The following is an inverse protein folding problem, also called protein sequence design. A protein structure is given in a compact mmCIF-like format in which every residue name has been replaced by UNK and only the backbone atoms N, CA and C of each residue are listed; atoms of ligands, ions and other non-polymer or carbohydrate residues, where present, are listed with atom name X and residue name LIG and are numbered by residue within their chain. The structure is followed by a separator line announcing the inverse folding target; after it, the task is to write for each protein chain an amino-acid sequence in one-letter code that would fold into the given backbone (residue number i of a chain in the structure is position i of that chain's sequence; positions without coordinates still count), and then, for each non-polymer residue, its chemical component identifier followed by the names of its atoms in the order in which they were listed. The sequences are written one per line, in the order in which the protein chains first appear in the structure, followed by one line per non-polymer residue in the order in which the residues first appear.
data_IF_307976086097
#
_entry.id   IF_307976086097
#
_cell.length_a   1.000
_cell.length_b   1.000
_cell.length_c   1.000
_cell.angle_alpha   90.00
_cell.angle_beta   90.00
_cell.angle_gamma   90.00
#
_symmetry.space_group_name_H-M   'P 1'
#
loop_
_entity.id
_entity.type
_entity.pdbx_description
1 polymer ?
#
# COMPACT_ATOMS: atom_id res chain seq x y z
N UNK A 1 16.60 11.64 18.91
CA UNK A 1 15.61 11.02 19.07
C UNK A 1 14.55 10.00 17.96
N UNK A 2 14.57 8.98 18.34
CA UNK A 2 13.63 8.10 17.41
C UNK A 2 12.00 8.65 17.93
N UNK A 3 11.09 8.77 16.79
CA UNK A 3 10.17 9.79 16.81
C UNK A 3 8.94 8.48 17.37
N UNK A 4 8.28 8.48 19.02
CA UNK A 4 7.30 7.88 19.49
C UNK A 4 5.86 8.03 18.85
N UNK A 5 5.78 8.51 17.62
CA UNK A 5 4.51 8.74 17.00
C UNK A 5 3.40 7.53 17.11
N UNK A 6 4.17 6.05 16.88
CA UNK A 6 3.64 4.91 16.99
C UNK A 6 3.74 4.58 18.52
N UNK A 7 4.20 4.34 19.49
CA UNK A 7 4.78 3.67 20.90
C UNK A 7 3.13 3.32 21.07
N UNK A 8 3.17 2.58 21.43
CA UNK A 8 2.10 1.27 21.99
C UNK A 8 0.96 0.77 20.59
N UNK A 9 1.07 1.34 19.92
CA UNK A 9 0.39 0.63 18.35
C UNK A 9 1.12 -0.70 17.75
N UNK A 10 0.41 -1.35 17.49
CA UNK A 10 0.63 -2.25 16.61
C UNK A 10 -0.06 -2.43 14.83
N UNK A 11 1.22 -2.33 14.52
CA UNK A 11 0.74 -2.26 12.68
C UNK A 11 1.47 -3.54 11.63
N UNK A 12 0.20 -3.77 10.84
CA UNK A 12 0.72 -4.52 10.01
C UNK A 12 0.79 -3.77 8.71
N UNK A 13 1.81 -4.47 8.31
CA UNK A 13 2.44 -3.90 6.76
C UNK A 13 2.53 -5.13 5.75
N UNK A 14 1.53 -4.77 4.49
CA UNK A 14 1.68 -5.79 3.60
C UNK A 14 2.89 -5.64 2.57
N UNK A 15 3.14 -6.70 1.69
CA UNK A 15 4.23 -7.14 0.74
C UNK A 15 5.01 -5.75 1.68
N UNK A 16 5.59 -6.14 2.72
CA UNK A 16 6.74 -5.54 3.72
C UNK A 16 7.89 -6.02 3.21
N UNK A 17 8.52 -6.98 2.13
CA UNK A 17 10.23 -7.62 2.43
C UNK A 17 10.56 -6.48 1.07
N UNK A 18 9.98 -5.58 0.61
CA UNK A 18 10.75 -5.00 -0.89
C UNK A 18 10.13 -3.70 -0.55
N UNK A 19 10.70 -2.62 -1.33
CA UNK A 19 10.20 -1.09 -1.65
C UNK A 19 9.40 -0.67 -0.75
N UNK A 20 8.36 0.42 -1.39
CA UNK A 20 7.56 0.72 0.05
C UNK A 20 6.81 0.11 1.28
N UNK A 21 6.27 -0.71 1.17
CA UNK A 21 6.09 -1.77 1.99
C UNK A 21 7.62 -1.65 3.35
N UNK A 22 8.54 -2.26 2.70
CA UNK A 22 9.62 -2.14 3.51
C UNK A 22 9.96 -1.12 4.05
N UNK A 23 10.10 0.07 3.56
CA UNK A 23 10.31 1.31 3.87
C UNK A 23 9.53 1.51 5.01
N UNK A 24 8.35 1.78 5.02
CA UNK A 24 6.98 1.91 5.95
C UNK A 24 7.08 0.83 6.82
N UNK A 25 7.35 -0.29 7.31
CA UNK A 25 7.47 -1.63 8.10
C UNK A 25 8.83 -1.00 8.89
N UNK A 26 9.66 -0.34 8.36
CA UNK A 26 11.38 0.40 9.55
C UNK A 26 11.18 1.56 9.65
N UNK A 27 10.24 2.21 9.26
CA UNK A 27 9.73 3.32 9.40
C UNK A 27 8.74 3.78 10.92
N UNK A 28 7.84 2.66 10.59
CA UNK A 28 6.80 2.28 11.62
C UNK A 28 7.31 1.89 13.45
N UNK A 29 8.45 1.16 12.39
CA UNK A 29 9.64 0.58 13.99
C UNK A 29 9.99 1.44 14.42
N UNK A 30 10.67 2.48 14.01
CA UNK A 30 11.29 3.45 14.20
C UNK A 30 10.36 4.51 14.45
N UNK A 31 9.13 4.33 14.85
CA UNK A 31 8.49 5.26 15.59
C UNK A 31 7.41 4.74 16.69
N UNK A 32 8.45 3.40 16.85
CA UNK A 32 7.71 2.65 17.89
C UNK A 32 6.66 2.00 18.09
N UNK A 33 6.42 2.00 17.17
CA UNK A 33 4.93 0.32 16.53
C UNK A 33 5.77 -1.41 17.13
N UNK A 34 5.15 -1.90 17.57
CA UNK A 34 5.44 -3.61 16.97
C UNK A 34 4.52 -3.38 15.45
N UNK A 35 5.42 -4.15 14.54
CA UNK A 35 5.34 -4.08 13.17
C UNK A 35 5.77 -5.90 13.29
N UNK A 36 3.81 -5.89 12.42
CA UNK A 36 4.34 -7.63 11.65
C UNK A 36 4.11 -7.41 10.19
N UNK A 37 5.26 -7.26 9.33
CA UNK A 37 5.49 -7.70 8.60
C UNK A 37 5.21 -8.86 7.34
N UNK A 38 4.13 -8.66 6.76
CA UNK A 38 3.68 -9.46 5.78
C UNK A 38 3.85 -9.79 4.44
N UNK A 39 4.39 -10.52 4.10
CA UNK A 39 5.13 -11.09 2.58
C UNK A 39 4.92 -12.15 2.06
N UNK A 40 4.60 -12.75 0.69
CA UNK A 40 4.67 -14.32 0.36
C UNK A 40 6.50 -14.59 0.17
N UNK A 41 7.59 -14.12 0.27
CA UNK A 41 8.73 -13.94 -0.03
C UNK A 41 9.55 -14.08 1.73
N UNK A 42 9.62 -15.52 2.07
CA UNK A 42 9.98 -15.71 3.59
C UNK A 42 11.55 -15.00 3.53
N UNK A 43 12.83 -15.24 2.50
CA UNK A 43 13.40 -14.77 2.80
C UNK A 43 13.93 -13.42 2.70
N UNK A 44 12.84 -12.60 2.05
CA UNK A 44 12.83 -10.95 1.98
C UNK A 44 12.53 -10.42 3.70
N UNK A 45 11.45 -11.27 4.17
CA UNK A 45 10.93 -10.92 5.58
C UNK A 45 12.16 -11.18 6.46
N UNK A 46 12.76 -12.37 6.25
CA UNK A 46 14.64 -12.34 7.52
C UNK A 46 15.39 -11.62 7.42
N UNK A 47 15.42 -10.56 6.41
CA UNK A 47 16.04 -9.33 6.32
C UNK A 47 15.33 -8.16 7.27
N UNK A 48 14.38 -8.11 7.75
CA UNK A 48 13.11 -7.46 8.62
C UNK A 48 13.34 -7.33 10.23
N UNK A 49 14.92 -7.43 10.67
CA UNK A 49 15.39 -7.65 11.92
C UNK A 49 14.81 -7.28 13.23
N UNK A 50 14.03 -6.50 12.93
CA UNK A 50 12.90 -5.25 13.65
C UNK A 50 11.59 -5.53 13.92
N UNK A 51 10.80 -5.95 12.93
CA UNK A 51 9.80 -6.65 12.68
C UNK A 51 8.94 -8.26 12.61
N UNK A 52 8.26 -8.24 13.62
CA UNK A 52 7.73 -9.74 13.33
C UNK A 52 7.16 -10.21 12.08
N UNK A 53 7.92 -11.03 11.39
CA UNK A 53 7.73 -11.58 9.75
C UNK A 53 6.82 -12.31 10.01
N UNK A 54 5.81 -12.74 8.52
CA UNK A 54 4.78 -13.03 8.37
C UNK A 54 4.63 -13.74 7.15
N UNK A 55 4.82 -14.64 6.45
CA UNK A 55 4.55 -15.20 5.09
C UNK A 55 3.03 -15.80 4.77
N UNK A 56 2.49 -14.73 4.35
CA UNK A 56 0.84 -14.77 4.30
C UNK A 56 0.60 -14.67 2.59
N UNK A 57 0.51 -15.47 1.56
CA UNK A 57 -0.50 -14.86 0.97
C UNK A 57 -1.69 -14.47 0.70
N UNK A 58 -1.65 -12.98 1.05
CA UNK A 58 -3.02 -12.17 1.06
C UNK A 58 -4.06 -12.23 -0.24
N UNK A 59 -3.50 -13.10 -0.86
CA UNK A 59 -5.20 -13.51 -1.94
C UNK A 59 -5.59 -15.10 -1.22
N UNK A 60 -5.51 -15.49 -0.37
CA UNK A 60 -5.77 -16.44 0.36
C UNK A 60 -7.11 -15.82 1.84
N UNK A 61 -8.19 -16.21 1.32
CA UNK A 61 -9.04 -15.55 2.34
C UNK A 61 -8.96 -16.33 3.84
N UNK A 62 -9.03 -18.19 3.64
CA UNK A 62 -9.02 -18.27 4.63
C UNK A 62 -7.14 -18.12 5.33
N UNK A 63 -5.86 -18.07 5.15
CA UNK A 63 -5.34 -18.42 5.58
C UNK A 63 -5.24 -16.28 6.26
N UNK A 64 -5.92 -15.76 5.60
CA UNK A 64 -5.69 -14.22 6.33
C UNK A 64 -7.18 -14.01 7.37
N UNK A 65 -8.03 -15.20 7.66
CA UNK A 65 -8.94 -15.32 8.95
C UNK A 65 -7.81 -16.30 9.90
N UNK A 66 -7.22 -17.15 9.66
CA UNK A 66 -6.28 -18.27 10.47
C UNK A 66 -5.58 -17.07 10.87
N UNK A 67 -4.87 -16.04 10.04
CA UNK A 67 -3.58 -14.97 10.55
C UNK A 67 -4.38 -13.96 11.44
N UNK A 68 -5.46 -13.48 11.13
CA UNK A 68 -6.09 -12.53 12.06
C UNK A 68 -6.59 -12.98 13.21
N UNK A 69 -6.67 -14.50 13.17
CA UNK A 69 -7.41 -14.78 14.41
C UNK A 69 -5.81 -15.18 15.51
N UNK A 70 -4.48 -15.49 14.55
CA UNK A 70 -3.62 -15.79 15.62
C UNK A 70 -3.06 -14.25 16.19
N UNK A 71 -2.67 -13.33 15.70
CA UNK A 71 -2.62 -11.70 15.48
C UNK A 71 -2.92 -11.06 16.83
N UNK A 72 -4.31 -11.06 16.59
CA UNK A 72 -5.29 -10.84 17.47
C UNK A 72 -5.32 -9.04 16.80
N UNK A 73 -5.89 -8.16 17.74
CA UNK A 73 -6.49 -6.77 17.45
C UNK A 73 -4.72 -5.93 16.94
N UNK A 74 -5.49 -5.12 15.73
CA UNK A 74 -4.39 -4.12 15.56
C UNK A 74 -4.70 -2.70 15.54
N UNK A 75 -3.80 -1.72 15.52
CA UNK A 75 -4.34 -0.11 15.28
C UNK A 75 -4.07 0.00 13.92
N UNK A 76 -3.04 -0.32 13.45
CA UNK A 76 -2.90 0.22 12.12
C UNK A 76 -2.73 -1.20 11.16
N UNK A 77 -3.19 -0.90 9.74
CA UNK A 77 -3.37 -1.65 8.42
C UNK A 77 -2.96 -1.15 7.53
N UNK A 78 -1.73 -1.24 6.75
CA UNK A 78 -1.38 -0.86 5.69
C UNK A 78 -1.00 -1.74 4.71
N UNK A 79 -2.23 -1.84 3.58
CA UNK A 79 -2.46 -2.33 2.47
C UNK A 79 -1.38 -2.17 1.46
N UNK A 80 -0.36 -2.19 1.22
CA UNK A 80 0.78 -2.51 0.22
C UNK A 80 1.04 -2.65 -0.74
N UNK A 81 0.68 -4.46 -0.75
CA UNK A 81 0.46 -5.47 -1.78
C UNK A 81 -0.33 -4.83 -2.89
N UNK A 82 0.66 -5.48 -4.03
CA UNK A 82 0.19 -4.88 -5.41
C UNK A 82 0.94 -5.84 -6.41
N UNK A 83 0.48 -5.22 -8.06
CA UNK A 83 0.90 -5.61 -8.92
C UNK A 83 0.51 -4.88 -10.17
N UNK A 84 1.24 -4.34 -11.01
CA UNK A 84 1.34 -3.23 -12.31
C UNK A 84 1.14 -3.80 -13.41
N UNK A 85 0.52 -4.73 -14.03
CA UNK A 85 0.48 -5.83 -15.11
C UNK A 85 0.53 -4.39 -16.39
N UNK A 86 1.20 -4.68 -17.25
CA UNK A 86 0.78 -3.61 -18.62
C UNK A 86 -0.42 -4.39 -19.50
N UNK A 87 -1.04 -3.38 -20.54
CA UNK A 87 -1.75 -3.60 -21.43
C UNK A 87 -3.30 -2.73 -21.75
N UNK A 88 -3.21 -2.47 -22.73
CA UNK A 88 -4.82 -1.52 -23.45
C UNK A 88 -5.89 -2.64 -23.20
N UNK A 89 -7.00 -1.90 -23.19
CA UNK A 89 -8.29 -2.74 -22.84
C UNK A 89 -8.44 -3.57 -24.13
N UNK A 90 -8.01 -3.56 -25.23
CA UNK A 90 -7.53 -4.53 -26.02
C UNK A 90 -6.63 -5.77 -25.76
N UNK A 91 -5.59 -5.47 -25.56
CA UNK A 91 -4.27 -6.31 -24.85
C UNK A 91 -4.05 -6.81 -23.93
N UNK A 92 -4.48 -5.92 -22.90
CA UNK A 92 -4.46 -6.82 -21.24
C UNK A 92 -5.20 -8.67 -21.44
N UNK A 93 -4.35 -9.64 -21.00
CA UNK A 93 -4.52 -10.76 -21.05
C UNK A 93 -5.89 -11.00 -19.94
N UNK A 94 -6.76 -11.78 -20.14
CA UNK A 94 -7.64 -11.55 -18.99
C UNK A 94 -7.42 -12.55 -17.69
N UNK A 95 -6.61 -13.27 -17.90
CA UNK A 95 -5.89 -13.98 -16.63
C UNK A 95 -4.76 -12.88 -15.38
N UNK A 96 -4.57 -11.60 -16.34
CA UNK A 96 -3.95 -11.06 -15.72
C UNK A 96 -4.77 -10.02 -14.77
N UNK A 97 -5.68 -9.58 -15.94
CA UNK A 97 -7.06 -8.87 -15.76
C UNK A 97 -7.25 -9.40 -14.40
N UNK A 98 -7.80 -10.58 -14.24
CA UNK A 98 -8.13 -11.37 -12.75
C UNK A 98 -7.59 -11.29 -11.53
N UNK A 99 -6.11 -11.76 -12.02
CA UNK A 99 -5.17 -11.72 -11.01
C UNK A 99 -4.73 -10.29 -10.59
N UNK A 100 -4.71 -9.00 -11.29
CA UNK A 100 -4.81 -7.80 -10.84
C UNK A 100 -5.85 -7.26 -10.04
N UNK A 101 -7.05 -8.11 -10.18
CA UNK A 101 -8.21 -7.57 -9.19
C UNK A 101 -7.92 -8.27 -7.74
N UNK A 102 -7.61 -9.34 -8.29
CA UNK A 102 -7.49 -10.41 -6.94
C UNK A 102 -6.45 -9.97 -5.82
N UNK A 103 -5.38 -9.56 -6.76
CA UNK A 103 -4.28 -8.73 -5.22
C UNK A 103 -4.25 -7.51 -5.36
N UNK A 104 -4.87 -6.53 -6.08
CA UNK A 104 -4.72 -4.99 -5.66
C UNK A 104 -6.38 -4.83 -5.24
N UNK A 105 -7.66 -5.48 -5.08
CA UNK A 105 -8.22 -5.21 -4.39
C UNK A 105 -9.19 -5.86 -3.86
N UNK A 106 -8.93 -7.22 -4.20
CA UNK A 106 -9.91 -8.63 -3.34
C UNK A 106 -9.11 -8.96 -1.39
N UNK A 107 -7.97 -8.40 -1.93
CA UNK A 107 -6.59 -9.23 -1.30
C UNK A 107 -6.86 -7.96 -0.09
N UNK A 108 -6.49 -6.52 -0.45
CA UNK A 108 -7.54 -5.19 0.59
C UNK A 108 -8.17 -5.70 0.67
N UNK A 109 -9.62 -6.08 0.51
CA UNK A 109 -10.76 -6.49 1.16
C UNK A 109 -10.73 -7.05 2.46
N UNK A 110 -10.11 -8.26 1.82
CA UNK A 110 -9.94 -9.25 2.76
C UNK A 110 -9.09 -9.33 3.94
N UNK A 111 -8.28 -7.99 3.65
CA UNK A 111 -7.35 -7.82 4.81
C UNK A 111 -8.43 -6.74 5.89
N UNK A 112 -9.01 -5.73 5.04
CA UNK A 112 -9.69 -5.05 5.94
C UNK A 112 -10.97 -5.81 6.84
N UNK A 113 -11.37 -6.69 6.20
CA UNK A 113 -12.97 -7.32 6.80
C UNK A 113 -11.90 -8.41 7.53
N UNK A 114 -10.59 -8.51 8.15
CA UNK A 114 -10.17 -9.82 9.07
C UNK A 114 -9.73 -8.53 9.70
N UNK A 115 -9.13 -7.49 9.56
CA UNK A 115 -8.93 -6.81 11.11
C UNK A 115 -9.52 -5.56 11.89
N UNK A 116 -10.79 -5.20 10.87
CA UNK A 116 -11.54 -4.12 11.04
C UNK A 116 -12.83 -4.49 12.15
N UNK A 117 -12.73 -5.20 12.75
CA UNK A 117 -13.78 -6.03 14.10
C UNK A 117 -13.12 -5.41 15.26
N UNK A 118 -11.69 -5.95 15.25
CA UNK A 118 -11.05 -5.27 16.28
C UNK A 118 -10.93 -3.99 16.51
N UNK A 119 -10.60 -3.65 15.69
CA UNK A 119 -10.58 -1.92 15.41
C UNK A 119 -11.50 -1.39 15.94
N UNK A 120 -12.84 -1.78 15.19
CA UNK A 120 -14.42 -1.41 16.03
C UNK A 120 -14.58 -1.33 17.39
N UNK A 121 -14.24 -2.51 17.90
CA UNK A 121 -14.25 -2.88 19.30
C UNK A 121 -13.65 -1.98 20.05
N UNK A 122 -12.52 -1.70 19.70
CA UNK A 122 -11.13 -0.59 20.12
C UNK A 122 -11.21 0.59 19.87
N UNK A 123 -12.69 1.14 19.31
CA UNK A 123 -12.90 2.37 18.70
C UNK A 123 -11.84 2.95 18.33
N UNK A 124 -10.42 2.61 17.64
CA UNK A 124 -9.49 3.04 16.91
C UNK A 124 -8.36 2.57 16.14
N UNK A 125 -8.78 2.72 14.95
CA UNK A 125 -7.77 2.22 13.72
C UNK A 125 -7.93 3.16 12.83
N UNK A 126 -6.50 3.08 12.00
CA UNK A 126 -5.87 3.16 10.89
C UNK A 126 -5.64 2.83 10.10
N UNK A 127 -6.24 2.64 8.47
CA UNK A 127 -6.28 2.29 7.67
C UNK A 127 -5.47 2.43 6.31
N UNK A 128 -4.67 2.21 5.79
CA UNK A 128 -3.89 2.69 4.35
C UNK A 128 -3.96 1.88 3.26
N UNK A 129 -4.71 2.33 2.28
CA UNK A 129 -4.85 1.18 1.07
C UNK A 129 -3.65 2.15 0.14
N UNK A 130 -2.49 1.54 -0.38
CA UNK A 130 -2.04 1.72 -1.99
C UNK A 130 -2.73 2.19 -2.87
N UNK A 131 -3.04 2.87 -3.50
CA UNK A 131 -3.42 3.23 -4.70
C UNK A 131 -2.38 3.89 -5.82
N UNK A 132 -3.02 5.24 -6.94
CA UNK A 132 -1.50 5.32 -7.71
C UNK A 132 -2.47 6.51 -7.99
N UNK A 133 -1.39 7.47 -8.89
CA UNK A 133 -2.22 8.65 -9.62
C UNK A 133 -2.83 7.99 -11.04
N UNK A 134 -2.55 6.80 -11.47
CA UNK A 134 -2.72 6.06 -12.52
C UNK A 134 -4.26 5.23 -11.70
N UNK A 135 -5.20 6.05 -11.64
CA UNK A 135 -6.45 5.37 -11.35
C UNK A 135 -7.76 6.42 -11.59
N UNK A 136 -8.73 6.99 -11.05
CA UNK A 136 -9.74 7.68 -10.91
C UNK A 136 -8.99 9.22 -10.83
N UNK A 137 -7.70 9.19 -10.56
CA UNK A 137 -7.23 10.88 -10.98
C UNK A 137 -6.40 11.04 -11.92
N UNK A 138 -6.06 10.09 -12.71
CA UNK A 138 -5.49 10.19 -14.48
C UNK A 138 -5.60 8.63 -14.83
N UNK A 139 -5.86 8.88 -16.24
CA UNK A 139 -5.53 7.63 -16.83
C UNK A 139 -3.84 7.51 -17.23
N UNK A 140 -3.30 6.58 -17.32
CA UNK A 140 -2.20 6.33 -17.99
C UNK A 140 -2.24 5.15 -19.00
N UNK A 141 -1.59 5.74 -20.29
CA UNK A 141 -1.59 4.36 -21.13
C UNK A 141 -0.93 3.01 -21.12
N UNK A 142 -1.33 1.86 -21.48
CA UNK A 142 -0.95 0.50 -20.90
C UNK A 142 -1.60 0.62 -19.91
N UNK A 143 -1.89 0.51 -18.92
CA UNK A 143 -2.61 0.32 -17.36
C UNK A 143 -3.65 0.21 -17.27
N UNK A 144 -4.34 -0.51 -18.42
CA UNK A 144 -5.94 -0.66 -18.07
C UNK A 144 -6.56 -1.53 -16.86
N UNK A 145 -5.83 -2.68 -16.67
CA UNK A 145 -6.49 -3.06 -15.59
C UNK A 145 -5.95 -2.71 -14.23
N UNK A 146 -4.38 -2.11 -14.08
CA UNK A 146 -3.97 -1.09 -13.01
C UNK A 146 -5.09 -0.27 -13.02
N UNK A 147 -4.89 0.56 -13.73
CA UNK A 147 -5.90 2.05 -13.23
C UNK A 147 -7.09 1.62 -12.87
N UNK A 148 -7.56 0.52 -13.50
CA UNK A 148 -9.16 -0.15 -12.88
C UNK A 148 -9.18 0.03 -11.42
N UNK A 149 -8.14 -1.07 -10.96
CA UNK A 149 -8.00 -1.78 -9.96
C UNK A 149 -7.37 -0.55 -8.68
N UNK A 150 -6.75 0.41 -9.48
CA UNK A 150 -6.08 1.61 -8.11
C UNK A 150 -7.37 2.35 -7.94
N UNK A 151 -8.22 2.58 -9.37
CA UNK A 151 -10.09 3.30 -8.77
C UNK A 151 -10.82 2.30 -7.81
N UNK A 152 -11.08 1.62 -8.03
CA UNK A 152 -11.83 0.67 -6.78
C UNK A 152 -11.13 0.66 -5.39
N UNK A 153 -9.75 0.78 -5.43
CA UNK A 153 -9.08 0.76 -4.29
C UNK A 153 -9.32 2.61 -3.55
N UNK A 154 -9.41 3.60 -4.02
CA UNK A 154 -9.88 4.63 -3.55
C UNK A 154 -11.80 4.56 -3.29
N UNK A 155 -12.36 3.56 -4.19
CA UNK A 155 -13.61 3.51 -3.83
C UNK A 155 -13.98 2.88 -2.46
N UNK A 156 -12.99 2.09 -2.62
CA UNK A 156 -12.70 0.85 -1.28
C UNK A 156 -12.92 1.91 0.58
N UNK A 157 -11.76 3.13 0.07
CA UNK A 157 -11.30 3.68 1.01
C UNK A 157 -12.16 4.57 1.52
N UNK A 158 -12.92 4.90 0.41
CA UNK A 158 -13.83 5.99 1.07
C UNK A 158 -15.29 5.50 1.43
N UNK A 159 -15.85 4.36 1.23
CA UNK A 159 -16.34 3.25 1.61
C UNK A 159 -16.37 2.93 2.96
N UNK A 160 -15.40 2.38 3.18
CA UNK A 160 -14.67 1.93 4.74
C UNK A 160 -14.80 3.33 5.65
N UNK A 161 -14.53 4.32 5.22
CA UNK A 161 -14.12 5.77 5.84
C UNK A 161 -15.62 6.12 6.29
N UNK A 162 -16.67 5.86 5.37
CA UNK A 162 -18.01 6.92 5.70
C UNK A 162 -18.88 5.77 6.42
N UNK A 163 -18.49 4.37 6.26
CA UNK A 163 -19.49 3.62 7.31
C UNK A 163 -18.55 3.38 8.34
N UNK A 164 -17.69 3.52 8.89
CA UNK A 164 -16.88 3.41 10.24
C UNK A 164 -16.30 4.61 10.69
N UNK A 165 -16.45 5.89 10.70
CA UNK A 165 -15.89 7.21 11.17
C UNK A 165 -16.52 7.33 12.22
N UNK A 166 -17.56 7.22 12.58
CA UNK A 166 -18.26 7.86 13.92
C UNK A 166 -17.45 6.36 15.19
N UNK A 167 -16.97 5.17 14.49
CA UNK A 167 -16.76 3.94 15.04
C UNK A 167 -15.14 3.93 15.43
N UNK A 168 -14.61 5.21 15.43
CA UNK A 168 -13.19 5.43 15.88
C UNK A 168 -12.31 5.37 14.49
N UNK A 169 -12.46 5.06 13.31
CA UNK A 169 -11.69 4.56 12.06
C UNK A 169 -11.68 5.11 11.26
N UNK A 170 -10.87 5.38 10.56
CA UNK A 170 -10.11 5.84 10.13
C UNK A 170 -9.24 5.17 8.66
N UNK A 171 -9.71 5.87 7.54
CA UNK A 171 -9.20 4.87 6.13
C UNK A 171 -9.22 6.17 4.85
N UNK A 172 -7.89 6.12 4.60
CA UNK A 172 -6.91 6.79 3.45
C UNK A 172 -6.52 6.03 2.52
N UNK A 173 -6.37 6.40 1.54
CA UNK A 173 -5.80 6.20 0.22
C UNK A 173 -4.14 7.22 -0.31
N UNK A 174 -2.95 6.38 -0.35
CA UNK A 174 -1.95 7.02 -1.01
C UNK A 174 -1.90 6.78 -2.26
N UNK A 175 -1.98 8.07 -3.21
CA UNK A 175 -1.42 7.74 -4.64
C UNK A 175 0.07 8.48 -4.78
N UNK A 176 0.92 7.97 -4.92
CA UNK A 176 1.99 7.86 -5.57
C UNK A 176 1.93 7.36 -7.20
N UNK A 177 3.05 8.89 -7.43
CA UNK A 177 3.36 9.24 -9.20
C UNK A 177 4.45 7.45 -9.27
N UNK A 178 5.64 7.71 -9.73
CA UNK A 178 6.82 7.06 -10.30
C UNK A 178 7.79 7.20 -8.86
N UNK A 179 7.61 5.97 -8.20
CA UNK A 179 8.48 5.10 -6.82
C UNK A 179 9.77 4.51 -7.48
N UNK A 180 11.18 4.98 -7.29
CA UNK A 180 12.30 3.77 -7.16
C UNK A 180 12.13 2.52 -6.64
N UNK A 181 11.52 1.62 -6.86
CA UNK A 181 11.49 0.41 -6.06
C UNK A 181 12.17 -0.62 -7.08
N UNK A 182 12.63 -2.28 -6.21
CA UNK A 182 12.71 -2.93 -7.07
C UNK A 182 11.79 -3.41 -8.02
N UNK A 183 10.20 -3.74 -8.09
CA UNK A 183 9.12 -3.65 -8.57
C UNK A 183 9.23 -3.26 -9.98
N UNK A 184 10.02 -1.60 -9.97
CA UNK A 184 10.15 -0.80 -10.59
C UNK A 184 11.59 -0.56 -11.94
N UNK A 185 12.29 -1.35 -10.98
CA UNK A 185 13.67 -1.78 -11.86
C UNK A 185 13.79 -2.43 -12.34
N UNK A 186 13.12 -4.26 -12.16
CA UNK A 186 12.70 -4.98 -12.67
C UNK A 186 11.82 -4.84 -13.83
N UNK A 187 10.48 -3.90 -14.10
CA UNK A 187 10.49 -3.34 -15.80
C UNK A 187 10.73 -2.73 -16.29
N UNK A 188 11.85 -2.04 -15.46
CA UNK A 188 12.41 -0.77 -16.55
C UNK A 188 13.44 -1.28 -17.36
N UNK A 189 13.94 -2.81 -16.56
CA UNK A 189 14.80 -3.58 -18.06
C UNK A 189 14.17 -4.87 -18.53
N UNK A 190 12.27 -4.26 -18.37
CA UNK A 190 11.94 -5.68 -19.36
C UNK A 190 11.39 -4.55 -20.60
N UNK A 191 11.79 -3.31 -20.33
CA UNK A 191 11.21 -2.54 -21.65
C UNK A 191 12.79 -2.43 -22.93
N UNK A 192 13.66 -2.99 -22.39
CA UNK A 192 14.89 -3.24 -23.12
C UNK A 192 15.74 -2.18 -23.21
N UNK A 193 15.69 -1.10 -23.34
CA UNK A 193 16.25 0.54 -23.27
C UNK A 193 16.58 0.64 -21.55
N UNK A 194 16.78 0.47 -20.90
CA UNK A 194 16.91 1.16 -19.45
C UNK A 194 17.31 2.50 -19.51
N UNK A 195 18.18 2.99 -20.16
CA UNK A 195 18.79 4.67 -19.89
C UNK A 195 17.64 5.75 -20.13
N UNK A 196 16.92 5.35 -21.66
CA UNK A 196 16.28 5.84 -22.01
C UNK A 196 14.67 5.92 -21.63
N UNK A 197 14.16 4.14 -20.83
CA UNK A 197 12.89 3.85 -20.63
C UNK A 197 12.97 4.94 -18.95
N UNK A 198 14.18 4.71 -18.49
CA UNK A 198 14.41 5.02 -16.63
C UNK A 198 14.08 7.01 -16.58
N UNK A 199 14.88 7.93 -17.87
CA UNK A 199 14.69 8.93 -18.40
C UNK A 199 12.84 9.08 -18.60
N UNK A 200 12.43 8.49 -18.96
CA UNK A 200 11.04 8.90 -20.03
C UNK A 200 10.47 8.80 -18.67
N UNK A 201 10.52 7.88 -17.54
CA UNK A 201 9.61 7.62 -16.18
C UNK A 201 10.23 8.77 -15.12
N UNK A 202 11.04 9.64 -14.81
CA UNK A 202 11.62 10.40 -14.06
C UNK A 202 11.21 11.92 -14.83
N UNK A 203 11.16 12.14 -15.80
CA UNK A 203 10.71 13.32 -16.52
C UNK A 203 8.48 13.39 -16.88
N UNK A 204 8.20 12.19 -16.20
CA UNK A 204 6.91 12.34 -16.18
C UNK A 204 6.56 13.12 -14.34
N UNK A 205 7.38 13.18 -13.95
CA UNK A 205 7.09 14.52 -12.60
C UNK A 205 8.15 15.49 -12.60
N UNK A 206 7.46 16.82 -12.79
CA UNK A 206 8.23 18.25 -12.69
C UNK A 206 9.02 18.02 -11.69
N UNK A 207 9.20 17.51 -10.69
CA UNK A 207 10.42 17.54 -9.97
C UNK A 207 11.45 16.33 -10.39
N UNK A 208 11.88 16.08 -12.04
CA UNK A 208 12.80 15.59 -12.92
C UNK A 208 13.75 14.39 -11.89
N UNK A 209 12.65 13.63 -11.22
CA UNK A 209 13.67 12.41 -10.54
C UNK A 209 12.36 11.61 -10.24
N UNK A 210 12.64 9.96 -9.76
CA UNK A 210 11.62 9.40 -9.52
C UNK A 210 11.21 10.02 -7.69
N UNK A 211 10.13 9.18 -7.21
CA UNK A 211 10.30 9.11 -5.63
C UNK A 211 10.63 8.23 -4.90
N UNK A 212 11.02 8.39 -4.03
CA UNK A 212 11.84 7.18 -2.82
C UNK A 212 10.95 6.45 -2.42
N UNK A 213 11.13 5.39 -1.81
CA UNK A 213 10.23 4.25 -0.76
C UNK A 213 9.92 5.53 0.30
N UNK A 214 11.08 5.79 1.19
CA UNK A 214 10.68 6.56 2.23
C UNK A 214 9.67 7.86 2.12
N UNK A 215 9.72 8.44 0.76
CA UNK A 215 9.37 9.14 1.35
C UNK A 215 7.61 8.98 1.29
N UNK A 216 7.03 8.17 0.68
CA UNK A 216 6.22 7.83 0.79
C UNK A 216 5.73 6.62 2.15
N UNK A 217 6.92 6.08 2.74
CA UNK A 217 7.06 6.07 4.25
C UNK A 217 6.59 7.03 5.00
N UNK A 218 7.36 8.35 5.18
CA UNK A 218 6.73 9.00 6.03
C UNK A 218 5.28 9.42 5.75
N UNK A 219 4.73 9.55 4.27
CA UNK A 219 3.23 9.62 4.56
C UNK A 219 2.62 8.58 4.97
N UNK A 220 2.58 7.76 4.90
CA UNK A 220 2.22 6.32 5.62
C UNK A 220 2.15 5.92 7.14
N UNK A 221 3.67 6.85 7.95
CA UNK A 221 3.92 7.01 9.13
C UNK A 221 2.81 8.03 9.44
N UNK A 222 2.89 9.06 8.90
CA UNK A 222 1.73 10.40 9.12
C UNK A 222 0.37 9.56 9.40
N UNK A 223 0.17 8.83 8.20
CA UNK A 223 -1.53 8.60 8.85
C UNK A 223 -1.97 7.39 9.29
N UNK A 224 -0.61 6.93 9.56
CA UNK A 224 -0.70 5.88 10.82
C UNK A 224 -1.04 6.31 12.06
N UNK A 225 -0.64 7.74 12.35
CA UNK A 225 -0.40 8.02 13.43
C UNK A 225 -1.34 9.30 13.39
N UNK A 226 -1.70 9.33 14.98
CA UNK A 226 -2.83 10.50 15.17
C UNK A 226 -2.42 11.72 15.30
N UNK A 227 -1.78 12.90 15.14
CA UNK A 227 -1.38 13.56 14.36
C UNK A 227 -2.35 13.49 13.22
N UNK A 228 -3.12 12.54 12.16
CA UNK A 228 -3.78 12.38 11.17
C UNK A 228 -5.15 12.57 11.60
N UNK A 229 -5.34 12.76 13.00
CA UNK A 229 -7.27 12.26 13.99
C UNK A 229 -8.29 12.81 12.79
N UNK A 230 -8.03 14.06 12.17
CA UNK A 230 -8.73 14.68 11.58
C UNK A 230 -9.02 14.34 9.92
N UNK A 231 -7.80 13.36 9.28
CA UNK A 231 -8.20 12.74 7.95
C UNK A 231 -8.61 11.55 7.91
N UNK A 232 -9.51 11.00 6.98
CA UNK A 232 -10.29 10.14 6.57
C UNK A 232 -11.27 10.22 5.75
N UNK A 233 -10.96 9.23 4.47
CA UNK A 233 -11.72 9.13 3.55
C UNK A 233 -11.00 9.96 2.31
N UNK A 234 -10.00 10.41 2.69
CA UNK A 234 -8.82 10.89 1.73
C UNK A 234 -7.90 10.05 0.54
N UNK A 235 -7.86 11.21 -0.47
CA UNK A 235 -6.50 10.23 -1.12
C UNK A 235 -5.78 11.69 -1.37
N UNK A 236 -4.58 10.98 -0.47
CA UNK A 236 -2.96 11.72 -0.63
C UNK A 236 -2.31 11.32 -1.74
N UNK A 237 -2.33 12.88 -2.70
CA UNK A 237 -1.36 12.60 -3.92
C UNK A 237 0.31 12.63 -3.41
N UNK A 238 1.12 11.76 -3.86
CA UNK A 238 2.91 12.26 -3.47
C UNK A 238 3.25 11.73 -5.31
N UNK A 239 3.69 12.50 -5.91
CA UNK A 239 4.00 12.80 -7.52
C UNK A 239 4.42 13.05 -8.09
N UNK A 240 5.67 13.99 -7.11
CA UNK A 240 6.30 14.87 -7.90
C UNK A 240 5.87 15.85 -8.11
N UNK A 241 4.53 16.30 -8.48
CA UNK A 241 3.96 17.24 -9.51
C UNK A 241 3.69 16.83 -10.70
N UNK A 242 3.52 15.39 -11.16
CA UNK A 242 2.97 14.83 -11.91
C UNK A 242 1.10 15.31 -12.38
N UNK A 243 0.52 15.56 -11.25
CA UNK A 243 -0.98 16.23 -11.29
C UNK A 243 -1.05 17.36 -10.93
N UNK A 244 0.17 18.53 -11.14
CA UNK A 244 -0.64 19.91 -11.37
C UNK A 244 -0.37 19.96 -12.35
#
# INVERSE_FOLDING_TARGET
MESERLSGKTAIVTAAGSGIGRASAEAFVRAGARVIAVDIDAIALKSLTRCEGAVLDVRDPSAIAEFAARIGPVNVLFNCAGMVPGGTVLSVELDKWQAAFELNVHAMFHMIRAFLPGMVEARNGSIINMSSVASSITGVPDRCAYGTTKAAVIGLTKSVAADFVSQGIRCNAICPGTVDTPSLQSRLHAYGDYEKTRKDFETRQPMGRLGKPEEIAALALHLASDESGFTTGQIHIIDGGWMI
#
